data_IF_414366063068
#
_entry.id   IF_414366063068
#
_cell.length_a   1.000
_cell.length_b   1.000
_cell.length_c   1.000
_cell.angle_alpha   90.00
_cell.angle_beta   90.00
_cell.angle_gamma   90.00
#
_symmetry.space_group_name_H-M   'P 1'
#
loop_
_entity.id
_entity.type
_entity.pdbx_description
1 polymer ?
#
# COMPACT_ATOMS: atom_id res chain seq x y z
N UNK A 1 14.75 -0.50 1.95
CA UNK A 1 14.06 0.88 2.41
C UNK A 1 13.49 0.46 3.92
N UNK A 2 12.01 -0.55 4.27
CA UNK A 2 11.82 -0.75 5.31
C UNK A 2 13.07 -1.04 6.57
N UNK A 3 14.11 -1.59 6.37
CA UNK A 3 15.47 -1.55 7.33
C UNK A 3 15.82 -0.17 7.53
N UNK A 4 16.10 0.68 6.28
CA UNK A 4 16.10 1.97 6.79
C UNK A 4 15.67 2.88 7.51
N UNK A 5 13.71 2.61 7.17
CA UNK A 5 13.24 3.77 8.08
C UNK A 5 13.36 3.01 9.58
N UNK A 6 13.72 1.82 9.68
CA UNK A 6 13.78 1.38 11.09
C UNK A 6 14.97 1.86 12.08
N UNK A 7 15.83 2.88 10.77
CA UNK A 7 16.69 3.14 11.89
C UNK A 7 16.24 4.38 12.50
N UNK A 8 15.27 5.44 12.27
CA UNK A 8 14.92 6.58 12.56
C UNK A 8 14.12 6.27 13.78
N UNK A 9 13.73 7.05 14.84
CA UNK A 9 12.77 6.98 15.87
C UNK A 9 11.41 6.92 15.01
N UNK A 10 11.60 8.05 14.07
CA UNK A 10 9.83 8.09 13.23
C UNK A 10 9.99 7.94 11.65
N UNK A 11 9.36 7.49 10.55
CA UNK A 11 9.32 7.26 9.89
C UNK A 11 8.15 7.49 8.80
N UNK A 12 8.52 7.86 7.91
CA UNK A 12 7.00 7.48 6.70
C UNK A 12 7.44 7.15 5.53
N UNK A 13 7.09 5.81 5.34
CA UNK A 13 7.13 5.39 3.39
C UNK A 13 5.67 5.90 2.94
N UNK A 14 6.24 6.06 1.95
CA UNK A 14 4.99 6.40 0.57
C UNK A 14 5.67 5.22 -0.58
N UNK A 15 4.18 4.71 -0.71
CA UNK A 15 4.12 3.50 -1.63
C UNK A 15 3.12 3.55 -2.74
N UNK A 16 3.56 4.24 -3.99
CA UNK A 16 2.43 4.52 -5.19
C UNK A 16 1.77 3.70 -5.74
N UNK A 17 1.13 3.77 -6.26
CA UNK A 17 0.39 2.82 -7.52
C UNK A 17 0.64 1.23 -7.20
N UNK A 18 0.28 0.89 -6.13
CA UNK A 18 0.25 -0.72 -5.44
C UNK A 18 0.04 -1.69 -6.44
N UNK A 19 -0.98 -1.22 -7.23
CA UNK A 19 -1.37 -2.44 -8.58
C UNK A 19 -0.15 -2.42 -9.78
N UNK A 20 0.43 -1.36 -9.84
CA UNK A 20 1.82 -1.22 -10.41
C UNK A 20 2.76 -1.56 -10.21
N UNK A 21 2.97 -1.72 -8.48
CA UNK A 21 4.32 -2.55 -7.66
C UNK A 21 4.36 -3.62 -7.69
N UNK A 22 2.95 -4.29 -7.62
CA UNK A 22 2.95 -6.16 -7.75
C UNK A 22 2.70 -6.25 -9.37
N UNK A 23 3.03 -5.35 -9.98
CA UNK A 23 2.97 -5.87 -11.32
C UNK A 23 1.77 -6.52 -11.91
N UNK A 24 0.63 -5.94 -11.51
CA UNK A 24 -1.00 -6.52 -12.04
C UNK A 24 -0.96 -6.11 -13.47
N UNK A 25 -1.37 -6.77 -13.97
CA UNK A 25 -1.99 -6.56 -15.49
C UNK A 25 -3.66 -6.76 -15.79
N UNK A 26 -4.64 -6.73 -15.57
CA UNK A 26 -6.02 -6.88 -16.34
C UNK A 26 -6.10 -7.87 -17.25
N UNK A 27 -5.10 -8.05 -17.93
CA UNK A 27 -5.67 -9.03 -19.56
C UNK A 27 -4.89 -10.03 -18.65
N UNK A 28 -6.36 -11.25 -18.47
CA UNK A 28 -5.80 -12.51 -17.69
C UNK A 28 -5.18 -12.60 -17.02
N UNK A 29 -5.91 -11.83 -15.75
CA UNK A 29 -5.48 -11.13 -14.57
C UNK A 29 -3.58 -11.74 -13.66
N UNK A 30 -3.01 -11.40 -13.95
CA UNK A 30 -1.59 -11.43 -13.67
C UNK A 30 -1.04 -10.57 -12.33
N UNK A 31 -0.30 -10.85 -11.38
CA UNK A 31 0.54 -10.04 -10.30
C UNK A 31 1.70 -11.07 -10.19
N UNK A 32 2.94 -10.30 -9.79
CA UNK A 32 4.17 -10.75 -9.45
C UNK A 32 4.14 -11.51 -7.64
N UNK A 33 3.54 -12.81 -7.92
CA UNK A 33 3.51 -13.41 -6.21
C UNK A 33 4.07 -12.92 -5.39
N UNK A 34 6.02 -12.61 -5.72
CA UNK A 34 6.77 -12.89 -4.66
C UNK A 34 6.63 -11.19 -4.11
N UNK A 35 6.40 -10.09 -4.54
CA UNK A 35 6.00 -8.69 -4.77
C UNK A 35 4.94 -8.93 -3.81
N UNK A 36 3.49 -9.62 -3.66
CA UNK A 36 2.22 -9.41 -3.31
C UNK A 36 2.32 -10.14 -1.95
N UNK A 37 3.82 -11.49 -1.64
CA UNK A 37 4.04 -11.95 -0.55
C UNK A 37 4.97 -11.12 0.56
N UNK A 38 5.59 -10.32 -0.34
CA UNK A 38 6.34 -9.54 0.54
C UNK A 38 5.52 -8.09 0.91
N UNK A 39 4.91 -7.54 0.41
CA UNK A 39 3.65 -6.69 0.85
C UNK A 39 2.87 -7.43 2.26
N UNK A 40 2.56 -8.43 2.24
CA UNK A 40 1.93 -8.81 2.75
C UNK A 40 2.87 -8.98 3.95
N UNK A 41 3.55 -9.44 4.18
CA UNK A 41 4.52 -9.74 5.22
C UNK A 41 5.15 -8.13 5.83
N UNK A 42 5.37 -7.04 4.68
CA UNK A 42 5.88 -5.79 5.17
C UNK A 42 4.65 -5.13 5.94
N UNK A 43 3.09 -5.28 5.54
CA UNK A 43 2.19 -4.43 6.32
C UNK A 43 1.66 -5.03 7.31
N UNK A 44 1.87 -6.27 7.68
CA UNK A 44 1.97 -6.88 8.95
C UNK A 44 2.84 -7.02 9.66
N UNK A 45 4.07 -6.52 9.79
CA UNK A 45 5.31 -6.23 10.28
C UNK A 45 4.35 -4.74 11.40
N UNK A 46 5.13 -5.43 12.55
CA UNK A 46 5.15 -4.13 13.41
C UNK A 46 6.76 -3.39 13.52
N UNK A 47 6.50 -2.48 13.14
CA UNK A 47 8.20 -1.71 13.67
C UNK A 47 8.69 -1.87 14.74
N UNK A 48 10.43 -1.97 14.65
CA UNK A 48 10.58 -2.36 16.46
C UNK A 48 10.70 -1.54 17.45
N UNK A 49 10.68 -1.91 18.98
CA UNK A 49 10.24 -1.60 19.73
C UNK A 49 11.07 -0.19 19.78
N UNK A 50 10.20 1.01 20.45
CA UNK A 50 10.59 2.53 20.64
C UNK A 50 11.03 3.20 19.43
N UNK A 51 10.07 2.46 17.92
CA UNK A 51 9.89 3.32 16.61
C UNK A 51 8.81 3.40 15.95
N UNK A 52 8.27 4.49 15.52
CA UNK A 52 7.43 4.47 14.54
C UNK A 52 7.69 4.31 13.47
N UNK A 53 6.44 4.07 12.80
CA UNK A 53 6.68 3.63 11.10
C UNK A 53 4.95 4.17 10.57
N UNK A 54 4.73 4.96 10.06
CA UNK A 54 3.76 5.25 9.08
C UNK A 54 3.71 4.92 7.60
N UNK A 55 2.99 4.02 7.07
CA UNK A 55 3.23 3.58 5.47
C UNK A 55 1.59 4.03 5.00
N UNK A 56 2.18 4.83 4.26
CA UNK A 56 0.77 5.64 3.00
C UNK A 56 1.08 4.76 1.84
N UNK A 57 -0.20 4.49 1.21
CA UNK A 57 0.01 3.56 -0.35
C UNK A 57 -1.56 4.38 -1.09
N UNK A 58 -1.06 4.36 -2.61
CA UNK A 58 -2.22 4.46 -3.13
C UNK A 58 -2.17 3.38 -4.51
N UNK A 59 -3.57 3.57 -4.72
CA UNK A 59 -4.33 2.97 -5.58
C UNK A 59 -5.14 3.46 -6.22
N UNK A 60 -5.31 3.08 -7.52
CA UNK A 60 -6.81 3.16 -8.47
C UNK A 60 -7.64 2.48 -8.87
N UNK A 61 -7.25 1.42 -8.42
CA UNK A 61 -8.17 -0.41 -8.31
C UNK A 61 -8.29 -0.75 -7.16
N UNK A 62 -9.21 -0.38 -6.28
CA UNK A 62 -9.68 -0.67 -5.05
C UNK A 62 -9.83 -1.94 -5.14
N UNK A 63 -10.85 -2.17 -5.58
CA UNK A 63 -11.42 -3.43 -6.37
C UNK A 63 -10.43 -4.77 -6.22
N UNK A 64 -8.60 -4.38 -7.07
CA UNK A 64 -8.42 -5.58 -7.47
C UNK A 64 -7.53 -5.48 -5.67
N UNK A 65 -7.19 -4.90 -4.90
CA UNK A 65 -6.84 -4.82 -3.76
C UNK A 65 -8.00 -5.25 -2.42
N UNK A 66 -8.84 -5.27 -2.97
CA UNK A 66 -9.51 -6.34 -2.35
C UNK A 66 -9.77 -7.75 -2.33
N UNK A 67 -10.05 -8.06 -4.23
CA UNK A 67 -9.84 -9.56 -4.42
C UNK A 67 -8.38 -10.08 -3.85
N UNK A 68 -7.15 -9.18 -4.11
CA UNK A 68 -5.82 -9.91 -3.47
C UNK A 68 -5.91 -10.18 -1.95
N UNK A 69 -6.56 -9.45 -1.29
CA UNK A 69 -6.80 -9.78 0.54
C UNK A 69 -6.11 -8.55 0.81
N UNK A 70 -5.79 -7.44 0.22
CA UNK A 70 -4.79 -6.76 0.93
C UNK A 70 -5.46 -5.38 1.66
N UNK A 71 -6.29 -4.68 1.37
CA UNK A 71 -7.34 -4.05 2.28
C UNK A 71 -7.14 -4.00 3.51
N UNK A 72 -7.89 -5.32 3.90
CA UNK A 72 -8.00 -5.76 5.80
C UNK A 72 -6.53 -5.22 6.54
N UNK A 73 -5.34 -5.31 5.45
CA UNK A 73 -3.94 -4.93 5.98
C UNK A 73 -3.80 -3.33 6.29
N UNK A 74 -4.41 -3.08 5.65
CA UNK A 74 -4.16 -1.39 6.02
C UNK A 74 -4.87 -0.88 7.26
N UNK A 75 -4.69 0.01 8.14
CA UNK A 75 -5.10 0.15 9.89
C UNK A 75 -6.11 1.63 9.08
N UNK A 76 -6.44 1.91 7.97
CA UNK A 76 -7.53 2.96 7.45
C UNK A 76 -7.52 2.98 5.96
N UNK A 77 -8.21 2.85 5.05
CA UNK A 77 -8.03 3.44 3.72
C UNK A 77 -9.24 4.38 3.48
N UNK A 78 -8.37 5.65 3.21
CA UNK A 78 -9.20 6.85 2.26
C UNK A 78 -9.34 7.33 1.31
N UNK A 79 -10.97 7.17 1.18
CA UNK A 79 -11.67 7.41 -0.89
C UNK A 79 -11.14 8.84 -0.90
N UNK A 80 -10.62 9.10 -2.10
CA UNK A 80 -10.00 10.41 -2.82
C UNK A 80 -11.40 10.37 -3.56
N UNK A 81 -11.99 11.21 -3.40
CA UNK A 81 -13.14 11.53 -4.95
C UNK A 81 -12.41 12.01 -6.16
N UNK A 82 -12.92 12.22 -7.10
CA UNK A 82 -12.66 13.06 -8.41
C UNK A 82 -13.49 14.37 -8.14
N UNK A 83 -12.85 15.72 -8.38
CA UNK A 83 -13.63 17.06 -8.62
C UNK A 83 -14.41 16.84 -9.01
N UNK A 84 -15.98 16.76 -8.74
CA UNK A 84 -17.27 16.84 -9.74
C UNK A 84 -17.70 18.03 -10.51
N UNK A 85 -17.47 19.25 -9.18
CA UNK A 85 -18.13 20.74 -9.69
C UNK A 85 -16.81 21.66 -9.17
N UNK A 86 -16.61 22.45 -10.31
CA UNK A 86 -15.76 23.53 -9.95
C UNK A 86 -16.36 25.05 -9.66
N UNK A 87 -16.75 25.45 -8.37
CA UNK A 87 -16.96 26.62 -7.98
C UNK A 87 -16.45 27.49 -8.32
N UNK A 88 -17.32 28.52 -9.06
CA UNK A 88 -17.03 29.79 -9.25
C UNK A 88 -16.28 31.00 -8.53
#
# INVERSE_FOLDING_TARGET
>A
MFDDAYRSELSCIFMNDLEQLMGYSPIGPRYQSIVLDAMYSLLSSSPPKGRKLLVICTSKRREVLEELGLLPMFTAVLRVPYIREVED
#
